data_IF_810390023346
#
_entry.id   IF_810390023346
#
_cell.length_a   1.000
_cell.length_b   1.000
_cell.length_c   1.000
_cell.angle_alpha   90.00
_cell.angle_beta   90.00
_cell.angle_gamma   90.00
#
_symmetry.space_group_name_H-M   'P 1'
#
loop_
_entity.id
_entity.type
_entity.pdbx_description
1 polymer ?
#
# COMPACT_ATOMS: atom_id res chain seq x y z
N UNK A 1 4.05 -8.64 -22.61
CA UNK A 1 2.80 -8.73 -21.83
C UNK A 1 2.62 -8.32 -20.34
N UNK A 2 1.29 -7.68 -20.28
CA UNK A 2 1.40 -7.14 -18.72
C UNK A 2 0.72 -8.52 -17.83
N UNK A 3 0.80 -8.57 -16.80
CA UNK A 3 0.26 -9.70 -15.60
C UNK A 3 0.15 -9.10 -14.76
N UNK A 4 -1.28 -8.76 -14.54
CA UNK A 4 -2.19 -8.04 -13.11
C UNK A 4 -3.25 -8.61 -12.61
N UNK A 5 -3.17 -9.92 -12.41
CA UNK A 5 -3.85 -11.27 -12.00
C UNK A 5 -3.54 -10.95 -10.35
N UNK A 6 -4.35 -11.91 -9.70
CA UNK A 6 -3.95 -11.73 -8.46
C UNK A 6 -2.66 -12.54 -7.97
N UNK A 7 -2.93 -12.34 -7.07
CA UNK A 7 -0.70 -12.54 -6.36
C UNK A 7 -0.19 -13.90 -6.26
N UNK A 8 -1.09 -15.03 -5.95
CA UNK A 8 -0.79 -16.11 -6.37
C UNK A 8 -0.64 -16.84 -7.96
N UNK A 9 -1.75 -16.31 -8.52
CA UNK A 9 -1.64 -16.19 -10.06
C UNK A 9 -0.15 -15.60 -11.30
N UNK A 10 0.21 -14.39 -10.45
CA UNK A 10 1.78 -13.91 -11.24
C UNK A 10 2.37 -15.10 -11.53
N UNK A 11 3.14 -15.91 -11.11
CA UNK A 11 4.53 -16.61 -11.73
C UNK A 11 3.91 -17.55 -12.54
N UNK A 12 2.50 -18.40 -12.33
CA UNK A 12 2.26 -19.01 -13.18
C UNK A 12 1.62 -18.88 -14.28
N UNK A 13 1.53 -17.81 -14.75
CA UNK A 13 1.37 -17.04 -16.31
C UNK A 13 2.05 -16.35 -16.55
N UNK A 14 3.66 -15.59 -15.51
CA UNK A 14 4.90 -15.03 -16.45
C UNK A 14 5.73 -15.80 -16.82
N UNK A 15 6.23 -17.10 -16.26
CA UNK A 15 6.92 -18.63 -16.65
C UNK A 15 6.37 -18.59 -18.21
N UNK A 16 5.13 -19.22 -18.52
CA UNK A 16 5.13 -19.65 -19.71
C UNK A 16 5.34 -18.66 -20.91
N UNK A 17 5.53 -17.47 -20.63
CA UNK A 17 5.43 -15.89 -21.15
C UNK A 17 6.89 -15.87 -21.71
N UNK A 18 7.36 -15.61 -20.57
CA UNK A 18 9.07 -15.98 -20.07
C UNK A 18 9.57 -16.69 -21.31
N UNK A 19 9.65 -17.91 -21.51
CA UNK A 19 9.34 -19.38 -21.98
C UNK A 19 9.28 -18.92 -23.63
N UNK A 20 8.64 -17.77 -24.21
CA UNK A 20 8.40 -17.72 -25.41
C UNK A 20 8.85 -16.19 -25.73
N UNK A 21 9.44 -15.64 -25.01
CA UNK A 21 10.81 -14.89 -25.35
C UNK A 21 9.50 -13.41 -25.20
N UNK A 22 8.80 -13.44 -24.55
CA UNK A 22 7.65 -12.04 -23.76
C UNK A 22 8.64 -11.41 -22.76
N UNK A 23 9.20 -9.91 -23.08
CA UNK A 23 9.01 -9.78 -22.12
C UNK A 23 7.35 -8.79 -20.82
N UNK A 24 7.90 -9.15 -19.59
CA UNK A 24 6.69 -8.79 -18.88
C UNK A 24 6.99 -7.62 -17.93
N UNK A 25 6.14 -6.75 -17.98
CA UNK A 25 5.55 -6.06 -16.80
C UNK A 25 4.35 -7.13 -16.28
N UNK A 26 4.67 -6.90 -14.74
CA UNK A 26 4.26 -7.56 -13.82
C UNK A 26 4.15 -6.94 -12.36
N UNK A 27 2.42 -6.68 -11.93
CA UNK A 27 2.10 -6.54 -10.67
C UNK A 27 2.75 -7.12 -9.82
N UNK A 28 2.89 -6.03 -8.54
CA UNK A 28 3.50 -6.66 -7.04
C UNK A 28 2.17 -7.39 -6.29
N UNK A 29 2.87 -8.52 -5.29
CA UNK A 29 3.50 -8.74 -5.58
C UNK A 29 4.15 -9.72 -6.08
N UNK A 30 5.33 -10.49 -6.28
CA UNK A 30 5.81 -11.29 -7.42
C UNK A 30 4.82 -12.78 -7.12
N UNK A 31 4.93 -12.92 -5.68
CA UNK A 31 4.37 -14.42 -5.78
C UNK A 31 4.54 -14.44 -4.21
N UNK A 32 3.52 -14.93 -2.99
CA UNK A 32 3.02 -14.94 -1.68
C UNK A 32 4.17 -15.93 -0.98
N UNK A 33 4.31 -16.72 -2.42
CA UNK A 33 5.44 -17.75 -1.87
C UNK A 33 6.17 -17.82 -2.32
N UNK A 34 7.87 -17.89 -1.57
CA UNK A 34 9.23 -17.64 -1.42
C UNK A 34 9.73 -18.38 -2.56
N UNK A 35 9.57 -19.76 -2.43
CA UNK A 35 10.17 -20.68 -3.77
C UNK A 35 9.56 -20.57 -5.10
N UNK A 36 8.31 -19.68 -5.22
CA UNK A 36 7.57 -19.25 -6.63
C UNK A 36 8.30 -18.09 -7.08
N UNK A 37 8.94 -17.10 -6.02
CA UNK A 37 10.02 -16.33 -6.25
C UNK A 37 11.62 -16.57 -6.85
N UNK A 38 11.53 -17.95 -6.18
CA UNK A 38 12.88 -18.17 -6.70
C UNK A 38 12.91 -18.41 -8.04
N UNK A 39 11.67 -19.66 -8.43
CA UNK A 39 11.02 -20.41 -9.56
C UNK A 39 11.38 -19.27 -10.67
N UNK A 40 10.70 -18.27 -10.59
CA UNK A 40 10.55 -17.69 -11.73
C UNK A 40 12.39 -16.80 -11.95
N UNK A 41 12.53 -16.42 -11.10
CA UNK A 41 14.25 -15.64 -10.83
C UNK A 41 14.89 -16.93 -11.62
N UNK A 42 14.80 -18.47 -11.71
CA UNK A 42 15.96 -19.17 -12.45
C UNK A 42 15.35 -19.18 -13.67
N UNK A 43 14.50 -19.10 -13.97
CA UNK A 43 13.87 -19.49 -15.08
C UNK A 43 14.18 -18.24 -15.86
N UNK A 44 13.72 -16.91 -15.71
CA UNK A 44 14.35 -15.58 -16.08
C UNK A 44 15.83 -15.67 -16.33
N UNK A 45 16.48 -16.17 -15.96
CA UNK A 45 18.38 -16.22 -16.32
C UNK A 45 18.53 -17.06 -17.81
N UNK A 46 17.50 -17.87 -18.21
CA UNK A 46 17.75 -19.09 -19.13
C UNK A 46 16.67 -18.04 -20.14
N UNK A 47 16.08 -17.03 -20.11
CA UNK A 47 15.20 -16.65 -21.19
C UNK A 47 15.54 -15.46 -21.63
N UNK A 48 15.25 -14.74 -22.99
CA UNK A 48 15.64 -13.87 -23.64
C UNK A 48 14.73 -12.84 -23.51
N UNK A 49 13.44 -12.83 -22.38
CA UNK A 49 12.64 -12.50 -21.98
C UNK A 49 13.07 -11.31 -20.86
N UNK A 50 12.39 -10.15 -20.26
CA UNK A 50 13.06 -9.57 -19.16
C UNK A 50 11.49 -9.49 -18.35
N UNK A 51 11.68 -9.14 -17.01
CA UNK A 51 10.67 -9.05 -15.93
C UNK A 51 11.38 -7.51 -15.16
N UNK A 52 9.64 -6.65 -15.69
CA UNK A 52 9.98 -5.78 -14.58
C UNK A 52 8.86 -6.15 -13.52
N UNK A 53 8.73 -4.93 -12.54
CA UNK A 53 7.72 -5.54 -11.42
C UNK A 53 7.48 -3.90 -11.18
N UNK A 54 6.25 -3.95 -11.18
CA UNK A 54 5.59 -2.66 -10.55
C UNK A 54 5.75 -1.97 -9.44
N UNK A 55 6.98 -1.79 -8.98
CA UNK A 55 7.07 -1.15 -7.60
C UNK A 55 7.29 0.99 -8.52
N UNK A 56 5.94 1.13 -8.43
CA UNK A 56 5.69 2.01 -8.90
C UNK A 56 5.75 3.10 -8.73
N UNK A 57 6.52 3.12 -6.75
CA UNK A 57 6.93 4.73 -6.24
C UNK A 57 7.81 5.02 -6.55
N UNK A 58 8.88 4.04 -6.72
CA UNK A 58 10.35 4.35 -7.77
C UNK A 58 9.97 5.36 -8.85
N UNK A 59 8.97 5.59 -9.25
CA UNK A 59 8.92 6.45 -10.93
C UNK A 59 7.85 7.99 -10.13
N UNK A 60 7.65 7.69 -8.89
CA UNK A 60 6.97 9.36 -8.61
C UNK A 60 7.97 10.42 -8.22
N UNK A 61 7.51 11.62 -8.31
CA UNK A 61 8.54 12.94 -8.36
C UNK A 61 9.35 13.09 -7.08
N UNK A 62 8.19 12.59 -6.38
CA UNK A 62 8.25 12.63 -4.65
C UNK A 62 9.62 11.51 -4.47
N UNK A 63 9.29 10.40 -4.94
CA UNK A 63 10.86 9.50 -4.14
C UNK A 63 11.93 9.83 -5.22
N UNK A 64 11.65 9.71 -6.27
CA UNK A 64 13.03 10.59 -7.10
C UNK A 64 14.16 11.66 -6.27
N UNK A 65 12.97 12.37 -6.22
CA UNK A 65 13.89 13.35 -5.32
C UNK A 65 14.23 13.47 -3.52
N UNK A 66 13.73 12.24 -3.32
CA UNK A 66 13.97 11.80 -1.83
C UNK A 66 15.62 11.28 -2.39
N UNK A 67 15.87 10.51 -2.86
CA UNK A 67 16.79 9.27 -3.65
C UNK A 67 17.97 10.30 -4.21
N UNK A 68 17.95 11.26 -4.83
CA UNK A 68 18.47 12.61 -5.14
C UNK A 68 19.25 13.22 -4.19
N UNK A 69 18.51 13.51 -2.96
CA UNK A 69 18.83 14.36 -1.97
C UNK A 69 20.03 13.05 -1.01
N UNK A 70 19.13 12.00 -0.47
CA UNK A 70 20.44 11.56 0.03
C UNK A 70 21.42 10.72 -0.61
N UNK A 71 21.33 10.66 -2.30
CA UNK A 71 22.75 10.42 -2.83
C UNK A 71 23.52 11.32 -3.42
N UNK A 72 22.85 12.85 -2.90
CA UNK A 72 23.74 14.15 -2.75
C UNK A 72 24.58 14.22 -1.84
N UNK A 73 24.18 13.05 -0.61
CA UNK A 73 25.19 13.33 0.34
C UNK A 73 25.10 14.48 1.17
N UNK A 74 24.56 15.47 0.79
CA UNK A 74 24.06 16.37 1.87
C UNK A 74 23.81 16.17 3.83
N UNK A 75 23.15 14.86 3.34
CA UNK A 75 22.77 14.63 5.28
C UNK A 75 23.71 13.67 5.63
N UNK A 76 24.92 13.39 5.18
CA UNK A 76 26.21 12.67 5.55
C UNK A 76 25.15 11.25 4.97
N UNK A 77 26.22 9.76 5.81
CA UNK A 77 25.27 8.79 5.74
C UNK A 77 24.29 8.75 6.58
N UNK A 78 23.23 7.97 5.90
CA UNK A 78 22.05 7.86 6.73
C UNK A 78 22.04 6.72 7.55
N UNK A 79 21.78 7.10 9.34
CA UNK A 79 22.34 6.03 10.29
C UNK A 79 20.28 5.70 10.13
N UNK A 80 19.51 6.74 10.33
CA UNK A 80 18.08 5.91 10.68
C UNK A 80 17.34 6.01 9.38
N UNK A 81 16.08 5.67 9.09
CA UNK A 81 14.94 5.69 8.52
C UNK A 81 14.00 5.58 9.55
N UNK A 82 12.88 6.58 9.86
CA UNK A 82 11.21 6.19 9.99
C UNK A 82 10.40 6.66 8.97
N UNK A 83 9.46 5.95 9.30
CA UNK A 83 8.77 5.73 7.88
C UNK A 83 7.20 5.06 8.47
N UNK A 84 5.94 5.84 7.62
CA UNK A 84 4.96 5.38 8.09
C UNK A 84 4.38 5.09 6.17
N UNK A 85 3.60 3.80 6.24
CA UNK A 85 2.21 3.51 5.58
C UNK A 85 0.99 3.77 6.49
N UNK A 86 0.13 5.49 6.20
CA UNK A 86 -0.94 5.55 6.54
C UNK A 86 -2.39 5.24 5.77
N UNK A 87 -2.63 3.91 6.05
CA UNK A 87 -3.73 3.18 4.95
C UNK A 87 -5.15 3.69 4.64
N UNK A 88 -5.54 4.34 5.71
CA UNK A 88 -7.12 4.86 6.15
C UNK A 88 -8.02 4.06 6.12
N UNK A 89 -8.54 4.47 7.31
CA UNK A 89 -9.68 2.99 7.83
C UNK A 89 -10.80 2.55 6.88
N UNK A 90 -11.15 3.48 6.05
CA UNK A 90 -12.28 3.28 4.60
C UNK A 90 -11.31 2.65 3.78
N UNK A 91 -10.31 2.53 3.21
CA UNK A 91 -9.32 1.74 2.41
C UNK A 91 -9.45 0.50 3.20
N UNK A 92 -8.95 0.42 4.42
CA UNK A 92 -8.75 -1.13 5.49
C UNK A 92 -9.66 -1.86 5.08
N UNK A 93 -11.34 -1.14 5.39
CA UNK A 93 -12.69 -1.62 5.73
C UNK A 93 -13.01 -2.40 4.01
N UNK A 94 -12.77 -1.84 2.85
CA UNK A 94 -12.51 -2.41 1.67
C UNK A 94 -12.15 -2.85 1.14
N UNK A 95 -10.79 -2.55 1.07
CA UNK A 95 -9.63 -3.46 0.34
C UNK A 95 -8.96 -5.01 1.19
N UNK A 96 -8.86 -4.82 2.44
CA UNK A 96 -8.29 -6.37 3.62
C UNK A 96 -9.14 -6.38 4.39
N UNK A 97 -10.19 -5.58 4.47
CA UNK A 97 -11.50 -6.76 5.15
C UNK A 97 -12.47 -7.30 4.51
N UNK A 98 -13.52 -6.50 3.43
CA UNK A 98 -14.36 -6.81 2.65
C UNK A 98 -13.87 -7.61 1.21
N UNK A 99 -12.96 -6.73 1.11
CA UNK A 99 -12.15 -7.34 -0.60
C UNK A 99 -11.13 -8.32 -0.66
N UNK A 100 -10.78 -8.38 -1.86
CA UNK A 100 -10.29 -9.31 -2.32
C UNK A 100 -9.09 -9.94 -1.34
N UNK A 101 -8.37 -9.10 -0.94
CA UNK A 101 -6.96 -9.13 -0.05
C UNK A 101 -6.90 -9.19 1.67
N UNK A 102 -8.66 -9.65 1.61
CA UNK A 102 -8.75 -9.91 3.20
C UNK A 102 -8.27 -11.10 3.57
N UNK A 103 -7.73 -12.07 2.93
CA UNK A 103 -7.16 -13.40 3.18
C UNK A 103 -5.89 -14.07 3.21
N UNK A 104 -5.07 -14.09 3.60
CA UNK A 104 -3.42 -14.27 3.03
C UNK A 104 -3.47 -15.84 2.63
N UNK A 105 -4.21 -16.60 3.42
CA UNK A 105 -4.39 -17.95 2.27
C UNK A 105 -4.71 -18.24 1.15
N UNK A 106 -5.94 -17.21 0.60
CA UNK A 106 -6.53 -16.87 -0.74
C UNK A 106 -5.57 -15.47 -1.57
N UNK A 107 -4.62 -14.98 -1.07
CA UNK A 107 -4.28 -13.55 -1.78
C UNK A 107 -2.54 -13.55 -0.67
N UNK A 108 -2.00 -12.74 -0.06
CA UNK A 108 -0.72 -12.70 0.35
C UNK A 108 -1.19 -11.61 2.20
N UNK A 109 0.18 -11.93 2.82
CA UNK A 109 -0.13 -11.26 4.09
C UNK A 109 -0.03 -9.26 3.67
N UNK A 110 -0.45 -8.62 4.56
CA UNK A 110 -0.31 -7.37 4.39
C UNK A 110 0.92 -6.48 4.16
N UNK A 111 2.24 -7.15 4.67
CA UNK A 111 3.38 -7.03 4.35
C UNK A 111 3.40 -6.93 3.10
N UNK A 112 2.99 -7.97 2.56
CA UNK A 112 3.75 -8.38 1.02
C UNK A 112 2.67 -7.62 -0.02
N UNK A 113 1.14 -7.33 0.29
CA UNK A 113 0.40 -7.32 -0.62
C UNK A 113 0.71 -5.73 -0.95
N UNK A 114 0.58 -4.94 0.59
CA UNK A 114 0.55 -3.58 0.69
C UNK A 114 1.63 -2.85 0.75
N UNK A 115 2.65 -3.16 1.98
CA UNK A 115 3.94 -2.85 2.05
C UNK A 115 4.89 -3.29 1.65
N UNK A 116 4.86 -4.06 0.38
CA UNK A 116 5.68 -4.71 -0.04
C UNK A 116 6.31 -3.37 -0.87
N UNK A 117 5.75 -2.29 -1.32
CA UNK A 117 5.60 -1.14 -2.00
C UNK A 117 7.04 -0.10 -1.01
N UNK A 118 6.68 -0.07 0.21
CA UNK A 118 7.22 0.84 1.34
C UNK A 118 8.90 -0.45 1.54
N UNK A 119 8.21 -1.41 1.84
CA UNK A 119 9.88 -2.23 1.97
C UNK A 119 10.83 -2.22 0.43
N UNK A 120 10.17 -2.52 -0.63
CA UNK A 120 10.94 -1.81 -1.77
C UNK A 120 11.43 -0.55 -2.03
N UNK A 121 10.64 0.59 -1.68
CA UNK A 121 11.28 1.96 -1.57
C UNK A 121 12.43 3.00 -0.51
N UNK A 122 12.20 1.57 0.54
CA UNK A 122 13.22 1.78 1.71
C UNK A 122 14.38 1.26 1.57
N UNK A 123 14.47 0.46 0.95
CA UNK A 123 16.04 -0.20 0.88
C UNK A 123 16.38 -0.13 -0.45
N UNK A 124 15.77 0.96 -1.39
CA UNK A 124 16.00 1.47 -2.80
C UNK A 124 16.36 2.91 -2.21
N UNK A 125 15.90 3.75 -1.33
CA UNK A 125 16.70 4.72 -0.99
C UNK A 125 18.40 4.90 -0.59
N UNK A 126 17.97 3.55 0.55
CA UNK A 126 19.35 3.45 1.37
C UNK A 126 20.20 2.98 0.01
N UNK A 127 19.88 1.72 -0.56
CA UNK A 127 20.77 1.26 -1.22
C UNK A 127 21.73 0.33 -0.67
N UNK A 128 21.11 -0.07 0.60
CA UNK A 128 21.52 -0.87 1.08
C UNK A 128 20.95 -2.48 1.36
N UNK A 129 21.64 -3.69 1.51
CA UNK A 129 20.73 -4.86 2.04
C UNK A 129 20.60 -4.73 3.78
N UNK A 130 19.62 -5.67 3.73
CA UNK A 130 18.94 -5.92 4.25
C UNK A 130 19.43 -7.33 5.55
N UNK A 131 20.34 -6.80 6.85
CA UNK A 131 20.96 -8.16 7.53
C UNK A 131 19.98 -8.50 8.93
N UNK A 132 19.22 -8.18 8.86
CA UNK A 132 18.10 -8.70 10.16
C UNK A 132 16.32 -7.82 9.91
N UNK A 133 15.68 -8.51 10.35
CA UNK A 133 14.32 -7.93 10.38
C UNK A 133 13.37 -8.69 11.82
N UNK A 134 13.26 -7.77 12.79
CA UNK A 134 12.22 -8.13 13.38
C UNK A 134 10.51 -7.40 13.09
N UNK A 135 9.37 -7.96 13.22
CA UNK A 135 7.73 -7.67 13.17
C UNK A 135 6.57 -8.10 13.85
N UNK A 136 5.95 -7.17 13.93
CA UNK A 136 4.75 -7.20 15.04
C UNK A 136 4.00 -6.31 14.47
N UNK A 137 3.02 -6.91 14.53
CA UNK A 137 1.38 -7.11 14.04
C UNK A 137 0.20 -8.03 14.02
N UNK A 138 -0.95 -7.58 14.38
CA UNK A 138 -1.91 -8.25 14.89
C UNK A 138 -3.38 -7.45 14.17
N UNK A 139 -4.34 -8.62 14.34
CA UNK A 139 -5.98 -7.90 13.55
C UNK A 139 -6.64 -7.42 14.93
N UNK A 140 -6.44 -6.20 15.27
CA UNK A 140 -7.48 -5.66 16.56
C UNK A 140 -8.85 -4.84 16.48
N UNK A 141 -9.13 -4.60 15.66
CA UNK A 141 -10.38 -4.12 15.57
C UNK A 141 -11.38 -5.14 14.61
N UNK A 142 -10.83 -5.90 13.66
CA UNK A 142 -11.79 -6.33 12.21
C UNK A 142 -12.40 -7.46 12.90
N UNK A 143 -13.03 -7.81 13.96
CA UNK A 143 -12.81 -9.17 14.43
C UNK A 143 -14.75 -9.34 15.55
N UNK A 144 -14.97 -10.64 15.45
CA UNK A 144 -16.68 -10.78 16.31
C UNK A 144 -16.05 -9.94 17.49
N UNK A 145 -15.85 -9.97 18.14
CA UNK A 145 -15.53 -9.41 19.66
C UNK A 145 -15.63 -8.03 19.83
N UNK A 146 -15.46 -7.15 18.58
CA UNK A 146 -15.32 -5.77 18.55
C UNK A 146 -16.33 -5.16 17.72
N UNK A 147 -17.46 -5.89 17.15
CA UNK A 147 -18.48 -5.57 16.94
C UNK A 147 -19.56 -4.97 17.99
N UNK A 148 -19.98 -3.84 17.42
CA UNK A 148 -20.99 -3.35 18.48
C UNK A 148 -22.13 -3.57 18.75
N UNK A 149 -22.89 -2.95 19.82
CA UNK A 149 -23.86 -3.76 20.31
C UNK A 149 -25.22 -3.35 18.79
N UNK A 150 -25.93 -4.45 18.79
CA UNK A 150 -27.11 -4.63 17.44
C UNK A 150 -26.11 -4.33 15.97
N UNK A 151 -25.01 -4.67 16.07
CA UNK A 151 -24.35 -5.25 14.87
C UNK A 151 -24.97 -6.30 13.63
N UNK A 152 -25.55 -6.12 12.95
CA UNK A 152 -25.68 -7.00 11.33
C UNK A 152 -24.77 -7.83 11.20
N UNK A 153 -25.00 -9.20 10.51
CA UNK A 153 -23.95 -9.79 9.51
C UNK A 153 -23.41 -8.88 8.38
N UNK A 154 -24.81 -8.00 8.07
CA UNK A 154 -24.60 -7.34 6.67
C UNK A 154 -25.29 -6.00 7.26
N UNK A 155 -24.37 -4.98 6.74
CA UNK A 155 -24.56 -3.42 6.71
C UNK A 155 -26.23 -3.46 6.15
N UNK A 156 -26.84 -4.13 5.28
CA UNK A 156 -28.08 -3.48 4.57
C UNK A 156 -29.26 -4.35 5.12
N UNK A 157 -28.78 -5.25 6.00
CA UNK A 157 -29.78 -6.10 6.68
C UNK A 157 -30.18 -5.68 8.13
N UNK A 158 -30.71 -4.48 8.31
CA UNK A 158 -31.64 -4.05 9.84
C UNK A 158 -30.59 -3.59 10.67
N UNK A 159 -29.15 -3.51 10.42
CA UNK A 159 -28.17 -3.15 11.16
C UNK A 159 -28.37 -1.70 12.45
N UNK A 160 -28.33 -1.97 13.77
CA UNK A 160 -29.18 -0.99 14.47
C UNK A 160 -28.21 -0.44 14.82
N UNK A 161 -26.01 -0.66 14.67
CA UNK A 161 -25.59 0.11 14.97
C UNK A 161 -25.21 0.82 13.46
N UNK A 162 -25.65 0.76 13.19
CA UNK A 162 -25.13 1.71 11.49
C UNK A 162 -24.87 3.41 11.73
N UNK A 163 -25.99 3.80 12.80
CA UNK A 163 -25.59 5.57 12.86
C UNK A 163 -24.58 5.55 13.27
N UNK A 164 -23.82 4.80 14.19
CA UNK A 164 -22.58 5.12 15.05
C UNK A 164 -21.39 4.01 14.77
N UNK A 165 -21.59 3.77 13.12
CA UNK A 165 -20.62 2.85 12.95
C UNK A 165 -19.82 3.57 11.75
N UNK A 166 -18.89 3.66 11.79
CA UNK A 166 -17.84 4.55 10.67
C UNK A 166 -17.43 3.19 9.80
N UNK A 167 -17.67 2.24 9.67
CA UNK A 167 -17.33 1.04 8.46
C UNK A 167 -18.60 0.96 8.29
N UNK A 168 -19.91 1.51 7.96
CA UNK A 168 -21.08 0.79 7.92
C UNK A 168 -20.72 1.54 5.91
N UNK A 169 -20.95 -0.18 5.21
CA UNK A 169 -20.92 0.21 4.01
C UNK A 169 -21.97 1.00 2.53
N UNK A 170 -22.77 1.89 3.35
CA UNK A 170 -23.99 2.61 2.56
C UNK A 170 -23.01 4.08 3.22
N UNK A 171 -22.51 4.37 4.49
CA UNK A 171 -21.97 5.26 4.45
C UNK A 171 -20.19 5.29 3.61
N UNK A 172 -19.50 4.43 3.44
CA UNK A 172 -18.13 4.27 2.81
C UNK A 172 -18.51 4.08 1.58
N UNK A 173 -19.68 3.73 0.89
CA UNK A 173 -19.64 3.32 -0.27
C UNK A 173 -20.16 4.79 -0.92
N UNK A 174 -21.38 5.24 -0.32
CA UNK A 174 -22.83 6.12 -1.44
C UNK A 174 -22.44 7.59 -0.24
N UNK A 175 -22.46 7.20 0.93
CA UNK A 175 -22.56 8.99 1.46
C UNK A 175 -21.20 9.59 2.21
N UNK A 176 -20.16 8.89 2.19
CA UNK A 176 -19.17 9.62 2.67
C UNK A 176 -18.74 10.71 1.78
N UNK A 177 -18.82 11.97 2.34
CA UNK A 177 -17.85 13.22 1.97
C UNK A 177 -16.44 12.72 1.05
N UNK A 178 -15.89 11.53 2.07
CA UNK A 178 -14.35 11.09 0.98
C UNK A 178 -14.60 10.10 0.02
N UNK A 179 -15.43 9.60 0.08
CA UNK A 179 -15.54 8.30 -0.61
C UNK A 179 -16.63 7.25 -0.97
N UNK A 180 -17.97 8.29 -1.11
CA UNK A 180 -18.97 7.67 -1.53
C UNK A 180 -19.20 8.71 -2.91
N UNK A 181 -19.99 7.74 -3.34
CA UNK A 181 -20.52 7.97 -4.88
C UNK A 181 -21.54 9.13 -4.88
N UNK A 182 -22.25 9.58 -4.22
CA UNK A 182 -22.90 10.50 -4.03
C UNK A 182 -22.57 11.91 -3.49
N UNK A 183 -20.93 11.66 -3.60
CA UNK A 183 -20.07 12.95 -3.19
C UNK A 183 -19.05 13.06 -4.19
N UNK A 184 -19.26 12.63 -5.38
CA UNK A 184 -18.53 12.27 -7.23
C UNK A 184 -17.13 11.75 -6.62
N UNK A 185 -17.33 10.64 -5.37
CA UNK A 185 -15.67 10.05 -5.79
C UNK A 185 -16.51 8.38 -5.93
N UNK A 186 -15.41 7.92 -6.93
CA UNK A 186 -15.88 6.87 -8.05
C UNK A 186 -14.90 5.68 -7.82
N UNK A 187 -14.06 5.89 -7.33
CA UNK A 187 -12.95 4.99 -6.58
C UNK A 187 -13.06 3.57 -6.50
N UNK A 188 -13.61 3.66 -4.68
CA UNK A 188 -14.50 2.12 -4.31
C UNK A 188 -15.73 2.06 -5.08
N UNK A 189 -16.57 2.41 -5.31
CA UNK A 189 -17.52 2.09 -5.98
C UNK A 189 -17.65 1.40 -7.32
N UNK A 190 -16.65 1.84 -8.13
CA UNK A 190 -16.06 1.02 -9.69
C UNK A 190 -15.74 -0.42 -9.06
N UNK A 191 -14.81 -0.60 -7.48
CA UNK A 191 -14.44 -1.78 -7.65
C UNK A 191 -15.99 -2.39 -7.54
N UNK A 192 -17.15 -2.33 -6.96
CA UNK A 192 -18.48 -3.26 -6.34
C UNK A 192 -18.97 -3.51 -7.88
N UNK A 193 -19.02 -2.45 -8.80
CA UNK A 193 -19.97 -2.46 -10.02
C UNK A 193 -19.17 -1.39 -11.22
N UNK A 194 -18.95 -2.62 -12.41
CA UNK A 194 -18.68 -1.81 -13.79
C UNK A 194 -19.45 -0.56 -14.15
N UNK A 195 -20.13 -0.32 -13.91
CA UNK A 195 -21.47 0.33 -14.28
C UNK A 195 -21.25 1.84 -13.36
N UNK A 196 -20.90 1.53 -11.97
CA UNK A 196 -20.21 2.28 -11.10
C UNK A 196 -21.90 3.57 -10.78
N UNK A 197 -23.27 3.58 -11.26
CA UNK A 197 -24.28 3.90 -11.07
C UNK A 197 -24.52 3.87 -9.51
N UNK A 198 -25.65 4.51 -9.20
CA UNK A 198 -26.39 4.23 -7.56
C UNK A 198 -26.75 2.93 -7.76
N UNK A 199 -27.30 3.05 -8.54
CA UNK A 199 -28.73 1.55 -8.57
C UNK A 199 -27.45 0.52 -8.57
N UNK A 200 -26.48 0.49 -9.77
CA UNK A 200 -25.49 -0.68 -9.43
C UNK A 200 -24.79 -1.07 -8.70
N UNK A 201 -24.77 0.19 -7.48
CA UNK A 201 -23.37 0.20 -6.56
C UNK A 201 -24.39 -0.31 -5.41
N UNK A 202 -25.70 -0.10 -5.02
CA UNK A 202 -26.70 -0.26 -4.48
C UNK A 202 -26.76 -2.39 -4.47
N UNK A 203 -27.31 -2.48 -5.58
CA UNK A 203 -27.31 -3.75 -5.97
C UNK A 203 -26.32 -4.72 -5.35
N UNK A 204 -24.91 -4.20 -5.69
CA UNK A 204 -23.47 -5.00 -5.53
C UNK A 204 -23.40 -4.98 -3.95
N UNK A 205 -24.08 -3.62 -3.17
CA UNK A 205 -24.27 -3.60 -1.70
C UNK A 205 -25.22 -5.10 -1.17
N UNK A 206 -26.46 -5.28 -2.09
CA UNK A 206 -27.40 -6.07 -1.14
C UNK A 206 -26.69 -7.66 -1.88
N UNK A 207 -26.26 -8.02 -2.82
CA UNK A 207 -25.82 -9.03 -3.18
C UNK A 207 -24.30 -9.40 -3.28
N UNK A 208 -23.66 -8.75 -2.70
CA UNK A 208 -22.31 -8.96 -3.19
C UNK A 208 -21.32 -8.94 -1.92
N UNK A 209 -20.34 -8.80 -1.73
CA UNK A 209 -19.15 -9.33 -0.74
C UNK A 209 -19.15 -7.78 0.65
N UNK A 210 -19.36 -6.79 -0.44
CA UNK A 210 -19.15 -5.72 -0.05
C UNK A 210 -19.93 -5.38 1.13
N UNK A 211 -21.13 -5.95 1.34
CA UNK A 211 -22.26 -6.11 1.97
C UNK A 211 -21.85 -6.61 3.59
N UNK A 212 -21.14 -7.33 3.51
CA UNK A 212 -20.57 -7.93 5.06
C UNK A 212 -20.42 -7.12 5.50
N UNK A 213 -20.66 -7.09 7.50
CA UNK A 213 -19.85 -6.45 8.58
C UNK A 213 -18.48 -6.70 8.68
N UNK A 214 -17.62 -5.65 8.68
CA UNK A 214 -16.17 -5.64 8.70
C UNK A 214 -16.14 -6.48 10.17
N UNK A 215 -16.59 -6.36 11.09
CA UNK A 215 -16.59 -7.85 12.27
C UNK A 215 -16.95 -8.89 12.13
N UNK A 216 -17.38 -9.41 11.11
CA UNK A 216 -18.04 -10.48 10.69
C UNK A 216 -17.25 -10.99 9.25
N UNK A 217 -16.32 -10.53 8.55
CA UNK A 217 -15.42 -10.53 7.42
C UNK A 217 -14.67 -11.88 8.09
N UNK A 218 -13.79 -12.65 6.79
CA UNK A 218 -13.34 -13.96 6.85
C UNK A 218 -11.62 -13.27 6.93
N UNK A 219 -11.48 -11.88 7.34
CA UNK A 219 -10.48 -11.55 7.02
C UNK A 219 -9.09 -12.28 8.38
N UNK A 220 -7.91 -12.49 8.14
CA UNK A 220 -6.99 -12.90 8.92
C UNK A 220 -5.84 -11.56 8.58
N UNK A 221 -5.32 -10.76 7.55
CA UNK A 221 -4.25 -10.07 7.50
C UNK A 221 -4.35 -8.83 8.54
N UNK A 222 -3.49 -8.27 9.42
CA UNK A 222 -3.42 -7.49 10.01
C UNK A 222 -3.67 -6.23 9.73
N UNK A 223 -4.44 -5.40 11.08
CA UNK A 223 -4.95 -3.90 10.67
C UNK A 223 -4.03 -2.91 10.65
N UNK A 224 -2.47 -3.58 12.18
CA UNK A 224 -1.67 -2.81 12.31
C UNK A 224 0.12 -3.62 12.13
N UNK A 225 0.95 -2.77 11.49
CA UNK A 225 2.25 -3.85 11.80
C UNK A 225 3.38 -2.99 11.97
N UNK A 226 4.46 -2.87 13.11
CA UNK A 226 5.64 -2.30 12.96
C UNK A 226 6.64 -3.82 12.62
N UNK A 227 7.36 -3.26 11.94
CA UNK A 227 8.64 -3.64 11.29
C UNK A 227 10.16 -3.09 11.71
N UNK A 228 10.98 -3.24 12.16
CA UNK A 228 12.18 -2.82 12.31
C UNK A 228 13.36 -3.60 11.37
N UNK A 229 13.60 -3.06 10.28
CA UNK A 229 15.28 -3.40 9.84
C UNK A 229 16.70 -2.70 9.97
N UNK A 230 17.21 -3.58 10.24
CA UNK A 230 18.99 -3.72 10.19
C UNK A 230 19.71 -3.90 9.10
N UNK A 231 20.06 -3.10 8.52
CA UNK A 231 21.08 -2.78 7.07
C UNK A 231 22.42 -3.78 7.05
N UNK A 232 23.08 -4.12 6.43
CA UNK A 232 24.59 -4.51 6.64
C UNK A 232 25.31 -3.54 7.11
N UNK A 233 25.02 -1.97 6.93
CA UNK A 233 26.30 -1.07 7.22
C UNK A 233 26.12 -0.29 8.83
N UNK A 234 24.85 -1.16 9.87
CA UNK A 234 24.56 -1.15 10.86
C UNK A 234 23.60 0.38 10.78
N UNK A 235 22.92 0.70 10.10
CA UNK A 235 22.07 1.58 9.76
C UNK A 235 20.18 0.72 9.78
N UNK A 236 19.50 1.37 10.32
CA UNK A 236 18.22 1.38 10.74
C UNK A 236 17.02 1.81 10.02
N UNK A 237 15.94 0.75 9.94
CA UNK A 237 15.01 1.43 9.34
C UNK A 237 13.78 0.80 10.42
N UNK A 238 12.80 1.90 10.92
CA UNK A 238 11.51 1.77 11.22
C UNK A 238 9.88 2.22 10.50
N UNK A 239 9.50 1.11 10.56
CA UNK A 239 8.37 0.87 9.52
C UNK A 239 6.77 0.72 9.96
N UNK A 240 6.22 1.71 10.28
CA UNK A 240 4.78 1.14 10.83
C UNK A 240 3.58 1.45 9.33
N UNK A 241 3.16 0.53 9.36
CA UNK A 241 2.01 0.27 8.91
C UNK A 241 0.98 0.41 9.60
N UNK A 242 -0.40 1.32 9.65
CA UNK A 242 -1.39 1.62 10.65
C UNK A 242 -2.82 1.75 9.34
N UNK A 243 -3.61 0.95 10.21
CA UNK A 243 -5.15 1.21 9.19
C UNK A 243 -6.50 2.21 9.60
N UNK A 244 -5.75 2.81 11.17
CA UNK A 244 -6.34 3.41 11.35
C UNK A 244 -6.04 5.10 11.56
N UNK A 245 -6.10 5.88 10.50
CA UNK A 245 -5.72 7.13 9.34
C UNK A 245 -7.09 7.50 8.98
N UNK A 246 -7.05 8.90 9.27
CA UNK A 246 -7.64 9.75 8.43
C UNK A 246 -7.80 9.45 6.78
N UNK A 247 -6.44 9.50 6.56
CA UNK A 247 -6.00 9.59 5.09
C UNK A 247 -5.17 7.87 4.76
N UNK A 248 -5.05 7.90 2.95
CA UNK A 248 -4.13 7.28 2.88
C UNK A 248 -2.64 7.96 2.56
N UNK A 249 -1.78 8.19 3.16
CA UNK A 249 -0.47 8.97 2.87
C UNK A 249 0.83 8.20 3.65
N UNK A 250 1.85 8.62 3.07
CA UNK A 250 3.43 8.43 3.70
C UNK A 250 3.81 9.05 4.33
N UNK A 251 4.81 8.80 5.12
CA UNK A 251 5.73 10.09 5.71
C UNK A 251 6.95 9.42 5.87
N UNK A 252 8.05 10.01 6.01
CA UNK A 252 9.40 9.80 5.70
C UNK A 252 9.96 10.71 6.71
N UNK A 253 11.00 10.03 7.32
CA UNK A 253 12.12 10.83 7.86
C UNK A 253 13.51 10.04 7.63
N UNK A 254 14.34 10.49 7.03
CA UNK A 254 15.73 10.13 7.28
C UNK A 254 17.06 10.78 8.29
N UNK A 255 17.41 10.41 9.09
CA UNK A 255 18.37 11.07 9.99
C UNK A 255 19.81 10.22 9.30
N UNK A 256 20.55 11.67 9.01
CA UNK A 256 22.47 11.57 8.87
C UNK A 256 23.13 11.67 9.57
N UNK A 257 24.38 11.83 9.42
CA UNK A 257 25.64 12.40 9.77
C UNK A 257 25.85 13.92 9.97
N UNK A 258 25.07 14.38 9.20
CA UNK A 258 25.30 16.31 8.89
C UNK A 258 24.04 16.44 8.39
N UNK A 259 23.19 15.70 8.42
CA UNK A 259 21.80 16.47 8.89
C UNK A 259 20.34 15.35 8.88
N UNK A 260 19.37 15.95 8.97
CA UNK A 260 18.35 14.96 8.46
C UNK A 260 17.05 15.42 7.07
N UNK A 261 16.45 14.56 6.75
CA UNK A 261 15.16 14.98 5.34
C UNK A 261 13.97 14.80 6.50
N UNK A 262 13.03 15.23 6.13
CA UNK A 262 11.53 15.05 6.72
C UNK A 262 10.65 15.06 5.35
N UNK A 263 9.66 14.44 5.06
CA UNK A 263 9.04 14.50 3.58
C UNK A 263 7.56 13.66 4.43
N UNK A 264 6.81 14.62 3.89
CA UNK A 264 5.14 14.23 3.67
C UNK A 264 4.44 13.81 2.70
N UNK A 265 4.50 12.94 1.55
CA UNK A 265 3.41 12.68 0.46
C UNK A 265 1.78 13.30 0.48
N UNK A 266 1.44 13.44 1.93
CA UNK A 266 -0.03 14.07 1.83
C UNK A 266 0.38 15.55 1.20
N UNK A 267 1.26 16.39 1.73
CA UNK A 267 1.59 17.57 1.60
C UNK A 267 2.24 17.71 0.17
N UNK A 268 3.08 16.59 -0.08
CA UNK A 268 4.20 17.15 -1.35
C UNK A 268 5.36 17.74 -0.61
N UNK A 269 5.27 18.15 0.44
CA UNK A 269 6.66 18.88 0.89
C UNK A 269 7.70 18.03 1.24
N UNK A 270 9.02 18.55 1.37
CA UNK A 270 10.28 17.46 2.03
C UNK A 270 10.87 18.72 2.76
N UNK A 271 11.38 18.76 3.50
CA UNK A 271 12.50 19.92 4.27
C UNK A 271 13.69 18.81 4.53
N UNK A 272 15.21 19.78 4.15
CA UNK A 272 16.06 19.27 3.89
C UNK A 272 16.67 20.58 5.25
N UNK A 273 17.38 19.85 6.52
CA UNK A 273 18.25 20.57 7.79
C UNK A 273 19.34 20.19 7.66
N UNK A 274 20.38 20.47 7.06
CA UNK A 274 21.71 20.11 7.08
C UNK A 274 21.92 21.04 8.68
N UNK A 275 22.58 20.59 9.30
CA UNK A 275 23.61 20.59 10.52
C UNK A 275 24.45 21.82 10.25
N UNK A 276 23.87 22.83 11.03
CA UNK A 276 24.20 24.34 10.67
C UNK A 276 24.28 25.50 9.33
N UNK A 277 23.32 24.93 8.85
CA UNK A 277 22.41 25.47 7.85
C UNK A 277 20.98 26.03 7.69
N UNK A 278 20.59 26.90 7.28
CA UNK A 278 18.87 27.26 7.14
C UNK A 278 18.18 26.04 6.61
N UNK A 279 16.87 25.96 6.84
CA UNK A 279 16.42 24.85 6.39
C UNK A 279 15.55 25.05 5.20
N UNK A 280 16.08 23.93 4.21
CA UNK A 280 15.15 23.96 2.87
C UNK A 280 14.12 23.53 2.71
N UNK A 281 12.85 24.09 2.40
CA UNK A 281 11.41 23.35 2.17
C UNK A 281 11.54 23.36 0.37
N UNK A 282 11.52 21.78 0.08
CA UNK A 282 10.61 22.36 -1.46
C UNK A 282 9.30 21.44 -1.31
N UNK A 283 8.74 22.07 -2.41
CA UNK A 283 7.23 21.62 -3.01
C UNK A 283 7.68 20.57 -4.53
N UNK A 284 7.37 19.52 -3.94
CA UNK A 284 7.25 18.27 -4.74
C UNK A 284 6.26 18.69 -5.71
N UNK A 285 4.86 19.21 -5.27
CA UNK A 285 3.97 19.57 -6.19
C UNK A 285 4.15 20.53 -7.29
N UNK A 286 5.47 21.09 -7.60
CA UNK A 286 6.01 22.65 -8.22
C UNK A 286 6.65 21.68 -9.63
N UNK A 287 7.08 20.04 -9.11
CA UNK A 287 8.05 19.99 -9.83
C UNK A 287 7.81 19.12 -10.46
N UNK A 288 6.26 18.92 -10.77
CA UNK A 288 5.55 17.31 -11.54
C UNK A 288 4.19 18.23 -11.15
N UNK A 289 3.57 18.11 -12.55
CA UNK A 289 1.77 18.30 -12.12
C UNK A 289 1.43 17.33 -12.62
N UNK A 290 1.75 16.15 -12.98
CA UNK A 290 1.08 14.64 -12.57
C UNK A 290 1.52 13.92 -11.62
N UNK A 291 0.21 14.13 -10.25
CA UNK A 291 0.53 13.12 -8.82
C UNK A 291 -0.87 12.55 -8.94
N UNK A 292 -1.19 12.02 -10.23
CA UNK A 292 -2.38 11.42 -10.24
C UNK A 292 -1.53 9.56 -9.92
N UNK A 293 -2.49 8.64 -9.08
CA UNK A 293 -2.59 7.39 -8.97
C UNK A 293 -0.88 7.26 -8.73
N UNK A 294 -0.64 6.46 -7.08
CA UNK A 294 0.57 6.18 -6.32
C UNK A 294 1.58 7.46 -6.53
N UNK A 295 0.97 9.14 -6.57
CA UNK A 295 1.10 10.11 -6.59
C UNK A 295 2.32 10.30 -8.10
N UNK A 296 1.83 9.51 -9.59
CA UNK A 296 2.52 10.21 -9.93
C UNK A 296 3.09 9.05 -10.82
N UNK A 297 3.79 7.72 -9.95
CA UNK A 297 3.87 6.49 -10.20
C UNK A 297 3.53 5.91 -11.37
N UNK A 298 2.32 5.55 -11.20
CA UNK A 298 1.51 4.62 -12.67
C UNK A 298 1.49 5.20 -13.96
N UNK A 299 2.59 6.51 -13.96
CA UNK A 299 2.72 7.44 -15.68
C UNK A 299 4.14 6.94 -15.87
N UNK A 300 4.92 6.60 -14.59
CA UNK A 300 6.45 6.36 -15.08
C UNK A 300 6.74 5.13 -16.21
#
# INVERSE_FOLDING_TARGET
>A
MVVSTMDRQHVGHAIPALRKGYNILMEKPISPELDKCKEILEVAKDCPGKIIVCHVLRYTTFYNKLKELISSGRIGDVVSICANENVGYWHQAHSFVRGNWRNSQETSPMILQKSCHDMDILTWLLGKKCKAVSSFGSTRVFKPECAPEGAALRCLDGCKAKEKCLFDAEKIYITSPKTGLATGSSWMSSVLSVENTMESTYKALREGPYRRCVYHCDNDVVDHQQTNLLMEDGSTISFTMCAFTESCYRYFKAMGTQGEIEADMLSNIIHVREFGKEEETIDVGKLSSDLKGHGGGDSG
#
